data_IF_948691954757
#
_entry.id   IF_948691954757
#
_cell.length_a   1.000
_cell.length_b   1.000
_cell.length_c   1.000
_cell.angle_alpha   90.00
_cell.angle_beta   90.00
_cell.angle_gamma   90.00
#
_symmetry.space_group_name_H-M   'P 1'
#
loop_
_entity.id
_entity.type
_entity.pdbx_description
1 polymer ?
#
# COMPACT_ATOMS: atom_id res chain seq x y z
N UNK A 1 -44.72 31.98 8.60
CA UNK A 1 -45.52 31.31 9.18
C UNK A 1 -43.76 30.57 9.69
N UNK A 2 -43.84 30.55 10.98
CA UNK A 2 -42.42 29.89 11.90
C UNK A 2 -43.23 28.45 11.81
N UNK A 3 -41.58 27.91 11.20
CA UNK A 3 -42.04 26.67 10.99
C UNK A 3 -41.75 25.85 12.72
N UNK A 4 -42.26 25.26 13.29
CA UNK A 4 -42.13 25.14 14.63
C UNK A 4 -40.88 24.08 14.86
N UNK A 5 -39.69 24.36 15.41
CA UNK A 5 -38.19 23.39 15.69
C UNK A 5 -38.62 22.44 16.37
N UNK A 6 -39.24 21.60 15.55
CA UNK A 6 -39.43 19.54 15.94
C UNK A 6 -38.69 19.38 17.33
N UNK A 7 -39.57 19.05 18.72
CA UNK A 7 -38.62 18.61 19.91
C UNK A 7 -38.85 17.27 19.25
N UNK A 8 -37.19 16.85 19.81
CA UNK A 8 -36.80 15.36 19.40
C UNK A 8 -36.44 14.95 20.23
N UNK A 9 -37.23 13.33 20.43
CA UNK A 9 -37.03 12.83 21.56
C UNK A 9 -36.16 11.92 21.39
N UNK A 10 -35.44 12.12 22.85
CA UNK A 10 -34.04 11.63 23.31
C UNK A 10 -34.35 10.01 23.72
N UNK A 11 -35.09 9.99 24.38
CA UNK A 11 -35.38 8.19 24.52
C UNK A 11 -35.05 7.10 23.71
N UNK A 12 -34.28 5.89 24.40
CA UNK A 12 -33.30 5.43 23.62
C UNK A 12 -35.03 4.42 22.56
N UNK A 13 -34.96 4.44 21.39
CA UNK A 13 -35.83 2.99 20.47
C UNK A 13 -35.19 1.96 20.04
N UNK A 14 -35.84 1.14 19.52
CA UNK A 14 -35.59 -0.22 18.99
C UNK A 14 -34.71 -0.09 17.77
N UNK A 15 -34.15 -0.58 17.44
CA UNK A 15 -33.18 -0.61 15.71
C UNK A 15 -34.43 -1.05 14.67
N UNK A 16 -35.60 -1.58 15.06
CA UNK A 16 -36.38 -2.05 14.15
C UNK A 16 -37.64 -0.44 13.98
N UNK A 17 -37.60 0.23 15.25
CA UNK A 17 -38.38 1.82 15.51
C UNK A 17 -37.57 3.10 15.05
N UNK A 18 -36.25 2.44 14.47
CA UNK A 18 -35.49 3.45 13.75
C UNK A 18 -36.06 3.18 12.05
N UNK A 19 -35.92 2.17 12.05
CA UNK A 19 -36.04 2.20 10.89
C UNK A 19 -37.07 2.43 10.15
N UNK A 20 -38.20 1.91 10.97
CA UNK A 20 -39.56 2.25 11.07
C UNK A 20 -39.58 4.36 10.39
N UNK A 21 -39.12 5.00 11.22
CA UNK A 21 -39.54 6.18 11.03
C UNK A 21 -38.54 6.94 10.03
N UNK A 22 -37.01 6.08 9.76
CA UNK A 22 -36.52 6.47 8.44
C UNK A 22 -37.58 6.30 7.35
N UNK A 23 -38.11 4.78 6.94
CA UNK A 23 -39.30 4.36 6.19
C UNK A 23 -40.06 5.65 5.90
N UNK A 24 -40.78 5.44 7.14
CA UNK A 24 -42.18 6.81 7.10
C UNK A 24 -41.35 7.94 6.55
N UNK A 25 -40.17 8.81 6.48
CA UNK A 25 -40.14 9.85 5.95
C UNK A 25 -39.72 9.81 4.61
N UNK A 26 -39.26 8.72 4.40
CA UNK A 26 -38.78 8.24 2.68
C UNK A 26 -40.19 7.97 1.68
N UNK A 27 -41.84 7.65 2.65
CA UNK A 27 -42.56 7.41 1.94
C UNK A 27 -43.42 8.55 1.88
N UNK A 28 -43.22 9.97 2.67
CA UNK A 28 -43.63 11.22 2.74
C UNK A 28 -42.86 11.84 1.15
N UNK A 29 -42.43 11.80 0.71
CA UNK A 29 -41.30 12.46 -0.23
C UNK A 29 -40.33 11.16 -1.30
N UNK A 30 -40.94 10.40 -1.76
CA UNK A 30 -40.54 9.44 -2.57
C UNK A 30 -39.54 9.90 -3.88
N UNK A 31 -40.12 11.18 -4.26
CA UNK A 31 -38.31 11.73 -5.02
C UNK A 31 -37.64 12.46 -4.46
N UNK A 32 -37.54 12.66 -3.04
CA UNK A 32 -36.41 13.35 -2.32
C UNK A 32 -35.27 12.81 -1.46
N UNK A 33 -34.45 12.68 -1.82
CA UNK A 33 -33.09 11.94 -0.58
C UNK A 33 -32.80 12.26 0.28
N UNK A 34 -33.00 11.23 0.76
CA UNK A 34 -32.97 11.37 2.34
C UNK A 34 -31.49 11.90 3.27
N UNK A 35 -30.73 12.93 3.13
CA UNK A 35 -29.92 13.20 3.08
C UNK A 35 -29.70 13.06 4.97
N UNK A 36 -28.59 12.71 5.42
CA UNK A 36 -28.37 12.94 6.48
C UNK A 36 -28.64 13.93 7.70
N UNK A 37 -28.18 15.55 6.97
CA UNK A 37 -28.57 16.95 7.58
C UNK A 37 -30.08 16.92 7.18
N UNK A 38 -30.87 16.19 6.30
CA UNK A 38 -32.28 16.13 5.95
C UNK A 38 -33.21 15.64 7.14
N UNK A 39 -32.59 14.55 7.65
CA UNK A 39 -33.19 13.12 8.46
C UNK A 39 -32.47 14.13 10.02
N UNK A 40 -31.58 14.68 10.20
CA UNK A 40 -31.54 15.18 11.37
C UNK A 40 -32.10 16.92 11.53
N UNK A 41 -32.36 17.18 10.44
CA UNK A 41 -33.40 18.41 10.64
C UNK A 41 -35.05 18.10 11.14
N UNK A 42 -35.44 16.63 9.88
CA UNK A 42 -36.76 16.46 10.46
C UNK A 42 -37.31 15.48 10.88
N UNK A 43 -36.63 14.52 11.73
CA UNK A 43 -36.82 13.39 12.04
C UNK A 43 -37.26 13.69 13.67
N UNK A 44 -37.78 12.89 14.38
CA UNK A 44 -38.68 13.37 15.41
C UNK A 44 -37.79 12.58 16.59
N UNK A 45 -36.61 11.79 16.37
CA UNK A 45 -35.21 11.31 16.89
C UNK A 45 -33.71 11.66 16.55
N UNK A 46 -33.23 11.86 17.94
CA UNK A 46 -31.66 12.70 17.72
C UNK A 46 -30.52 11.55 17.02
N UNK A 47 -29.76 12.33 16.95
CA UNK A 47 -28.08 11.85 16.01
C UNK A 47 -28.00 10.67 17.02
N UNK A 48 -27.98 10.56 18.02
CA UNK A 48 -27.63 9.55 19.16
C UNK A 48 -28.32 7.95 18.95
N UNK A 49 -29.29 8.25 18.85
CA UNK A 49 -30.28 7.05 19.02
C UNK A 49 -30.02 6.04 17.86
N UNK A 50 -30.24 6.78 16.49
CA UNK A 50 -30.01 5.49 15.68
C UNK A 50 -28.57 5.16 15.21
N UNK A 51 -27.35 5.94 15.61
CA UNK A 51 -25.85 6.09 15.44
C UNK A 51 -25.64 4.76 16.66
N UNK A 52 -26.14 4.40 17.62
CA UNK A 52 -26.20 3.72 18.54
C UNK A 52 -26.09 2.33 17.89
N UNK A 53 -27.39 2.34 16.94
CA UNK A 53 -27.63 0.75 16.46
C UNK A 53 -26.80 0.59 15.30
N UNK A 54 -26.66 1.69 13.68
CA UNK A 54 -26.25 1.66 12.96
C UNK A 54 -24.94 2.06 12.47
N UNK A 55 -24.22 2.93 13.25
CA UNK A 55 -22.70 3.55 13.54
C UNK A 55 -22.76 4.59 12.32
N UNK A 56 -23.38 3.91 10.98
CA UNK A 56 -23.22 5.05 10.29
C UNK A 56 -24.64 5.47 9.71
N UNK A 57 -25.07 6.77 8.89
CA UNK A 57 -26.40 6.88 8.15
C UNK A 57 -26.50 6.08 7.18
N UNK A 58 -25.18 5.83 6.63
CA UNK A 58 -25.32 4.74 5.20
C UNK A 58 -26.17 3.27 5.78
N UNK A 59 -25.33 2.67 6.53
CA UNK A 59 -25.55 1.76 7.59
C UNK A 59 -26.90 1.77 7.42
N UNK A 60 -27.46 2.45 8.53
CA UNK A 60 -29.17 3.05 8.54
C UNK A 60 -30.07 3.05 7.23
N UNK A 61 -29.52 3.88 6.35
CA UNK A 61 -30.25 3.85 5.32
C UNK A 61 -30.67 2.00 4.47
N UNK A 62 -29.08 1.60 4.31
CA UNK A 62 -29.26 0.46 3.70
C UNK A 62 -30.54 -0.88 4.37
N UNK A 63 -30.20 -0.62 6.08
CA UNK A 63 -31.16 -1.73 6.64
C UNK A 63 -32.53 -1.33 6.49
N UNK A 64 -32.92 0.00 6.21
CA UNK A 64 -34.29 0.44 5.94
C UNK A 64 -34.64 0.21 5.08
N UNK A 65 -33.90 -0.26 3.53
CA UNK A 65 -34.14 -0.66 2.69
C UNK A 65 -34.54 0.50 1.80
N UNK A 66 -33.74 1.96 1.96
CA UNK A 66 -34.11 2.82 1.48
C UNK A 66 -32.98 2.64 0.14
N UNK A 67 -33.50 2.94 -1.27
CA UNK A 67 -32.62 3.09 -2.60
C UNK A 67 -31.65 4.57 -2.40
N UNK A 68 -30.59 4.11 -3.06
CA UNK A 68 -29.62 4.89 -3.04
C UNK A 68 -29.53 5.86 -4.29
N UNK A 69 -28.95 6.42 -4.23
CA UNK A 69 -28.64 7.78 -5.24
C UNK A 69 -28.06 6.86 -6.28
N UNK A 70 -27.28 6.99 -7.62
CA UNK A 70 -26.76 6.95 -8.68
C UNK A 70 -25.35 6.83 -7.67
N UNK A 71 -25.15 7.89 -7.64
CA UNK A 71 -23.52 8.59 -6.61
C UNK A 71 -23.18 7.47 -5.25
N UNK A 72 -24.27 7.11 -4.41
CA UNK A 72 -24.33 6.60 -3.20
C UNK A 72 -23.97 4.86 -3.83
N UNK A 73 -24.31 4.35 -4.73
CA UNK A 73 -24.66 3.15 -5.75
C UNK A 73 -22.92 3.02 -5.86
N UNK A 74 -22.74 4.33 -6.64
CA UNK A 74 -21.66 4.10 -7.24
C UNK A 74 -19.92 4.26 -5.72
N UNK A 75 -20.45 4.66 -4.79
CA UNK A 75 -19.79 4.80 -3.64
C UNK A 75 -19.86 3.33 -2.73
N UNK A 76 -20.90 2.97 -2.07
CA UNK A 76 -21.07 1.62 -1.90
C UNK A 76 -20.24 0.23 -2.90
N UNK A 77 -20.51 0.35 -4.27
CA UNK A 77 -19.67 -0.69 -4.57
C UNK A 77 -18.30 -0.39 -5.07
N UNK A 78 -17.72 1.36 -4.46
CA UNK A 78 -15.99 1.30 -4.41
C UNK A 78 -16.05 1.03 -2.78
N UNK A 79 -16.90 1.04 -1.72
CA UNK A 79 -16.70 0.56 -0.89
C UNK A 79 -16.86 -0.90 -0.72
N UNK A 80 -17.68 -1.37 -1.21
CA UNK A 80 -17.86 -2.69 -1.32
C UNK A 80 -16.28 -3.72 -2.50
N UNK A 81 -15.80 -2.84 -3.01
CA UNK A 81 -14.81 -3.26 -4.08
C UNK A 81 -13.47 -3.18 -3.55
N UNK A 82 -13.61 -2.21 -2.66
CA UNK A 82 -12.98 -1.56 -1.59
C UNK A 82 -12.86 -1.99 -0.03
N UNK A 83 -13.27 -3.71 -0.11
CA UNK A 83 -13.39 -4.20 1.19
C UNK A 83 -12.74 -3.59 2.00
N UNK A 84 -13.35 -3.19 3.72
CA UNK A 84 -12.26 -2.72 4.42
C UNK A 84 -11.59 -4.21 4.87
N UNK A 85 -10.14 -3.62 5.49
CA UNK A 85 -9.74 -4.40 6.16
C UNK A 85 -10.43 -5.82 6.95
N UNK A 86 -11.04 -4.97 7.56
CA UNK A 86 -11.46 -6.30 8.30
C UNK A 86 -12.86 -7.24 7.63
N UNK A 87 -12.89 -7.05 6.35
CA UNK A 87 -13.49 -8.05 5.59
C UNK A 87 -12.25 -8.98 4.90
N UNK A 88 -11.01 -7.99 4.99
CA UNK A 88 -10.16 -9.43 4.46
C UNK A 88 -9.63 -10.43 5.63
N UNK A 89 -9.72 -9.60 6.89
CA UNK A 89 -9.18 -10.38 8.39
C UNK A 89 -10.21 -11.58 8.25
N UNK A 90 -11.48 -11.24 7.83
CA UNK A 90 -12.82 -12.49 8.01
C UNK A 90 -12.62 -13.66 6.98
N UNK A 91 -11.90 -13.08 5.98
CA UNK A 91 -11.82 -14.27 4.50
C UNK A 91 -10.53 -14.61 4.81
N UNK A 92 -9.35 -14.27 5.90
CA UNK A 92 -8.37 -15.06 5.64
C UNK A 92 -8.37 -15.95 7.06
N UNK A 93 -9.46 -15.74 8.31
CA UNK A 93 -9.78 -16.84 9.08
C UNK A 93 -10.42 -18.15 8.71
N UNK A 94 -11.18 -17.99 7.55
CA UNK A 94 -11.63 -19.24 6.80
C UNK A 94 -10.02 -19.83 5.69
N UNK A 95 -8.91 -18.95 5.14
CA UNK A 95 -8.13 -19.66 4.60
C UNK A 95 -6.97 -20.36 5.43
N UNK A 96 -7.43 -20.23 6.19
CA UNK A 96 -5.75 -20.83 7.22
C UNK A 96 -5.43 -21.78 7.50
N UNK A 97 -5.04 -22.55 6.19
CA UNK A 97 -4.16 -23.54 5.66
C UNK A 97 -3.06 -23.38 5.27
N UNK A 98 -2.15 -21.86 5.21
CA UNK A 98 -1.15 -21.40 4.71
C UNK A 98 0.07 -21.32 5.26
N UNK A 99 0.19 -22.09 7.09
CA UNK A 99 0.62 -21.55 7.80
C UNK A 99 2.17 -22.34 8.29
N UNK A 100 1.54 -24.04 8.13
CA UNK A 100 3.01 -24.22 9.04
C UNK A 100 4.16 -24.44 8.23
N UNK A 101 4.27 -24.47 7.04
CA UNK A 101 5.72 -24.03 6.70
C UNK A 101 6.62 -22.84 6.79
N UNK A 102 6.02 -21.85 7.64
CA UNK A 102 6.27 -20.63 8.11
C UNK A 102 5.73 -20.16 9.90
N UNK A 103 5.50 -21.83 10.16
CA UNK A 103 4.93 -21.25 11.58
C UNK A 103 6.05 -20.89 12.42
N UNK A 104 6.12 -19.70 13.09
CA UNK A 104 6.79 -19.34 14.27
C UNK A 104 6.74 -20.01 16.10
N UNK A 105 7.77 -20.08 16.29
CA UNK A 105 6.78 -20.86 17.60
C UNK A 105 6.79 -19.86 18.37
N UNK A 106 7.03 -18.45 18.54
CA UNK A 106 6.89 -17.53 19.20
C UNK A 106 6.86 -16.59 18.80
N UNK A 107 5.63 -15.76 18.42
CA UNK A 107 5.19 -14.91 17.93
C UNK A 107 5.47 -13.63 18.69
N UNK A 108 5.54 -13.50 19.87
CA UNK A 108 5.87 -12.31 20.39
C UNK A 108 7.35 -12.21 20.10
N UNK A 109 8.22 -12.65 20.23
CA UNK A 109 9.70 -12.50 20.19
C UNK A 109 10.00 -12.79 18.39
N UNK A 110 9.91 -13.86 17.68
CA UNK A 110 10.37 -14.04 16.74
C UNK A 110 9.27 -13.31 15.51
N UNK A 111 9.76 -12.23 14.84
CA UNK A 111 9.39 -11.32 13.46
C UNK A 111 9.53 -11.64 12.36
N UNK A 112 8.53 -11.32 11.16
CA UNK A 112 8.37 -11.72 10.30
C UNK A 112 8.43 -10.64 9.28
N UNK A 113 9.46 -10.02 8.55
CA UNK A 113 8.97 -8.86 7.33
C UNK A 113 9.12 -9.18 5.88
N UNK A 114 8.54 -8.83 5.25
CA UNK A 114 8.53 -8.89 3.99
C UNK A 114 8.98 -7.61 3.50
N UNK A 115 10.15 -7.10 2.57
CA UNK A 115 10.63 -6.24 2.42
C UNK A 115 10.85 -5.99 0.66
N UNK A 116 10.01 -5.47 -0.11
CA UNK A 116 10.28 -5.47 -1.41
C UNK A 116 10.40 -3.75 -2.21
N UNK A 117 10.76 -3.23 -3.13
CA UNK A 117 11.37 -2.14 -3.61
C UNK A 117 11.30 -1.43 -4.87
N UNK A 118 11.34 -0.44 -5.46
CA UNK A 118 11.00 -0.26 -6.95
C UNK A 118 10.24 -1.72 -7.94
N UNK A 119 8.70 -0.91 -7.61
CA UNK A 119 7.98 -1.88 -8.19
C UNK A 119 7.56 -0.95 -9.20
N UNK A 120 7.27 0.48 -9.41
CA UNK A 120 7.20 1.46 -10.52
C UNK A 120 5.52 0.80 -11.27
N UNK A 121 4.28 0.77 -9.81
CA UNK A 121 2.82 0.59 -10.94
C UNK A 121 3.35 -0.46 -11.96
N UNK A 122 2.50 0.18 -12.90
CA UNK A 122 2.41 -0.75 -14.24
C UNK A 122 3.80 -1.13 -14.80
N UNK A 123 4.72 -1.04 -14.39
CA UNK A 123 6.04 -1.33 -14.55
C UNK A 123 6.38 -2.47 -14.17
N UNK A 124 5.66 -2.63 -12.88
CA UNK A 124 5.73 -4.25 -12.10
C UNK A 124 5.94 -5.23 -13.30
N UNK A 125 6.59 -6.31 -13.31
CA UNK A 125 6.39 -7.37 -13.41
C UNK A 125 5.21 -8.60 -12.72
N UNK A 126 4.39 -9.22 -13.86
CA UNK A 126 3.45 -9.70 -13.43
C UNK A 126 3.88 -11.06 -12.25
N UNK A 127 4.94 -11.78 -12.71
CA UNK A 127 5.01 -12.61 -12.24
C UNK A 127 5.58 -12.75 -10.72
N UNK A 128 6.99 -11.44 -10.48
CA UNK A 128 7.27 -11.23 -9.95
C UNK A 128 5.74 -10.45 -8.66
N UNK A 129 5.14 -10.04 -8.97
CA UNK A 129 3.62 -9.77 -8.39
C UNK A 129 2.92 -11.13 -7.49
N UNK A 130 3.13 -11.76 -8.56
CA UNK A 130 2.10 -12.94 -8.27
C UNK A 130 2.98 -13.95 -6.86
N UNK A 131 4.18 -14.17 -7.14
CA UNK A 131 5.21 -14.50 -6.44
C UNK A 131 5.33 -13.66 -4.61
N UNK A 132 5.29 -12.46 -5.00
CA UNK A 132 5.11 -11.76 -4.02
C UNK A 132 3.76 -11.79 -2.91
N UNK A 133 3.01 -11.74 -3.70
CA UNK A 133 1.45 -11.64 -3.01
C UNK A 133 1.56 -13.35 -2.41
N UNK A 134 1.65 -14.00 -2.92
CA UNK A 134 1.62 -15.89 -2.38
C UNK A 134 2.40 -15.64 -1.54
N UNK A 135 3.48 -15.07 -1.78
CA UNK A 135 4.57 -15.49 -0.48
C UNK A 135 4.34 -14.28 1.05
N UNK A 136 3.29 -13.53 0.52
CA UNK A 136 2.71 -12.79 2.06
C UNK A 136 1.82 -13.47 2.45
N UNK A 137 0.83 -14.34 1.71
CA UNK A 137 -0.12 -15.29 2.21
C UNK A 137 0.15 -16.11 2.68
N UNK A 138 1.60 -16.69 2.31
CA UNK A 138 2.35 -18.23 3.01
C UNK A 138 2.52 -17.71 4.21
N UNK A 139 3.43 -16.31 4.17
CA UNK A 139 4.56 -16.51 5.33
C UNK A 139 3.17 -15.96 6.33
N UNK A 140 2.28 -15.14 6.27
CA UNK A 140 1.63 -14.03 6.72
C UNK A 140 2.69 -13.19 8.03
N UNK A 141 3.36 -12.21 7.17
CA UNK A 141 3.97 -11.44 8.17
C UNK A 141 3.77 -10.77 9.34
N UNK A 142 4.28 -10.33 10.05
CA UNK A 142 3.80 -8.87 11.08
C UNK A 142 4.06 -7.51 10.29
N UNK A 143 5.24 -7.35 9.20
CA UNK A 143 5.21 -6.36 8.60
C UNK A 143 5.17 -6.25 7.40
N UNK A 144 4.54 -5.50 6.21
CA UNK A 144 5.31 -5.47 4.78
C UNK A 144 5.57 -3.98 4.65
N UNK A 145 6.93 -4.25 4.26
CA UNK A 145 7.26 -2.46 3.94
C UNK A 145 7.67 -2.58 2.29
N UNK A 146 7.38 -1.58 1.72
CA UNK A 146 7.52 -1.22 -0.06
C UNK A 146 8.45 -0.13 0.39
N UNK A 147 10.14 -0.73 -0.28
CA UNK A 147 11.24 0.31 0.52
C UNK A 147 11.49 1.38 -0.71
N UNK A 148 10.12 2.01 -1.16
CA UNK A 148 10.18 3.21 -1.76
C UNK A 148 10.40 2.94 -3.83
N UNK A 149 9.85 3.74 -4.58
CA UNK A 149 9.58 3.41 -5.88
C UNK A 149 8.34 2.41 -6.42
N UNK A 150 7.35 2.32 -5.19
CA UNK A 150 5.99 1.60 -5.65
C UNK A 150 5.46 2.26 -6.48
N UNK A 151 5.43 3.58 -6.65
CA UNK A 151 4.85 5.03 -7.67
C UNK A 151 5.78 4.93 -8.66
N UNK A 152 5.43 5.16 -10.32
CA UNK A 152 6.41 5.84 -11.36
C UNK A 152 6.68 7.23 -10.96
N UNK A 153 5.63 8.01 -11.30
CA UNK A 153 5.24 9.11 -11.17
C UNK A 153 5.65 9.70 -12.42
N UNK A 154 5.88 8.92 -13.56
CA UNK A 154 6.27 9.45 -14.75
C UNK A 154 6.38 11.00 -15.10
N UNK A 155 5.07 11.40 -15.14
CA UNK A 155 4.51 12.34 -15.65
C UNK A 155 4.95 13.58 -14.74
N UNK A 156 5.48 13.44 -13.43
CA UNK A 156 6.02 14.48 -12.44
C UNK A 156 7.75 14.45 -12.70
N UNK A 157 8.20 13.73 -13.55
CA UNK A 157 9.54 13.41 -13.68
C UNK A 157 10.34 14.54 -14.56
N UNK A 158 11.69 14.83 -14.46
CA UNK A 158 12.42 15.45 -15.38
C UNK A 158 12.26 15.54 -16.78
N UNK A 159 12.22 13.95 -16.55
CA UNK A 159 12.88 13.28 -18.59
C UNK A 159 11.01 13.39 -18.93
N UNK A 160 11.10 14.24 -20.55
CA UNK A 160 10.15 14.45 -21.24
C UNK A 160 9.14 12.93 -21.72
N UNK A 161 7.99 13.00 -21.08
CA UNK A 161 7.48 11.55 -21.39
C UNK A 161 6.28 12.02 -22.78
N UNK A 162 5.59 11.04 -23.43
CA UNK A 162 4.84 11.80 -24.80
C UNK A 162 3.12 12.07 -24.06
N UNK A 163 2.47 13.22 -23.67
CA UNK A 163 1.42 13.66 -23.08
C UNK A 163 0.25 12.83 -23.39
N UNK A 164 0.39 11.88 -24.22
CA UNK A 164 -0.10 11.07 -24.80
C UNK A 164 -0.32 9.67 -23.50
N UNK A 165 0.49 9.77 -23.01
CA UNK A 165 0.47 8.50 -22.34
C UNK A 165 0.68 8.96 -20.61
N UNK A 166 0.20 10.21 -20.60
CA UNK A 166 -0.40 10.56 -18.94
C UNK A 166 -1.49 10.06 -18.59
N UNK A 167 -1.50 9.33 -17.55
CA UNK A 167 -2.41 8.96 -16.64
C UNK A 167 -2.06 8.31 -15.37
N UNK A 168 -1.85 9.41 -14.64
CA UNK A 168 -0.80 9.27 -13.20
C UNK A 168 -1.80 8.80 -12.25
N UNK A 169 -3.46 9.16 -12.91
CA UNK A 169 -4.96 8.72 -12.29
C UNK A 169 -5.05 7.08 -12.39
N UNK A 170 -4.60 6.48 -13.69
CA UNK A 170 -4.61 5.29 -13.43
C UNK A 170 -3.69 4.29 -12.95
N UNK A 171 -2.67 5.19 -13.10
CA UNK A 171 -1.28 4.83 -12.75
C UNK A 171 -1.52 3.78 -11.13
N UNK A 172 -1.89 5.30 -10.19
CA UNK A 172 -2.27 5.49 -9.18
C UNK A 172 -3.46 4.18 -9.01
N UNK A 173 -4.98 4.32 -9.30
CA UNK A 173 -5.83 3.16 -9.47
C UNK A 173 -5.52 1.39 -9.95
N UNK A 174 -4.07 1.22 -10.71
CA UNK A 174 -3.59 0.05 -10.78
C UNK A 174 -2.62 -0.18 -9.88
N UNK A 175 -1.91 0.35 -8.62
CA UNK A 175 -0.93 0.30 -7.82
C UNK A 175 -2.53 -0.17 -6.99
N UNK A 176 -3.31 0.84 -6.85
CA UNK A 176 -4.15 0.21 -5.76
C UNK A 176 -4.90 -1.61 -5.89
N UNK A 177 -5.01 -1.52 -7.08
CA UNK A 177 -6.19 -2.64 -7.47
C UNK A 177 -4.85 -3.60 -7.77
N UNK A 178 -4.13 -3.76 -8.00
CA UNK A 178 -2.68 -4.83 -8.44
C UNK A 178 -1.87 -5.35 -7.71
N UNK A 179 -1.55 -3.89 -6.69
CA UNK A 179 -0.38 -4.56 -5.79
C UNK A 179 -0.81 -3.88 -4.19
N UNK A 180 -1.44 -2.49 -4.00
CA UNK A 180 -1.67 -2.57 -2.25
C UNK A 180 -2.84 -3.48 -1.69
N UNK A 181 -4.17 -3.66 -2.47
CA UNK A 181 -5.17 -4.58 -2.26
C UNK A 181 -5.11 -5.58 -2.13
N UNK A 182 -4.10 -6.31 -3.21
CA UNK A 182 -4.05 -8.20 -3.12
C UNK A 182 -3.05 -7.93 -2.08
N UNK A 183 -1.74 -7.67 -1.63
CA UNK A 183 -0.85 -7.42 -0.66
C UNK A 183 -1.60 -7.61 0.79
N UNK A 184 -2.42 -6.45 0.60
CA UNK A 184 -3.17 -6.10 2.23
C UNK A 184 -4.22 -7.46 2.47
N UNK A 185 -4.95 -7.80 1.53
CA UNK A 185 -5.88 -9.08 1.31
C UNK A 185 -5.01 -10.24 1.41
N UNK A 186 -3.50 -10.35 0.88
CA UNK A 186 -3.00 -11.75 1.55
C UNK A 186 -2.45 -11.57 3.49
N UNK A 187 -1.95 -10.21 3.80
CA UNK A 187 -2.00 -10.68 4.75
C UNK A 187 -2.04 -9.30 5.37
N UNK A 188 -3.50 -9.29 5.83
CA UNK A 188 -4.44 -8.15 6.35
C UNK A 188 -4.32 -8.04 8.30
N UNK A 189 -3.37 -8.97 8.77
CA UNK A 189 -2.81 -8.84 10.26
C UNK A 189 -1.68 -7.54 10.39
N UNK A 190 -0.78 -7.77 8.84
CA UNK A 190 0.46 -7.19 9.10
C UNK A 190 0.21 -5.46 9.61
N UNK A 191 1.64 -5.42 10.14
CA UNK A 191 2.09 -3.49 9.64
C UNK A 191 2.45 -3.43 8.38
N UNK A 192 2.00 -2.24 7.36
CA UNK A 192 2.00 -1.70 5.94
C UNK A 192 2.98 -0.77 5.96
N UNK A 193 3.94 -0.81 5.64
CA UNK A 193 4.53 0.37 5.80
C UNK A 193 4.91 0.78 3.98
N UNK A 194 4.97 1.69 3.30
CA UNK A 194 5.35 2.79 1.97
C UNK A 194 6.58 3.81 2.74
N UNK A 195 8.05 3.64 2.59
CA UNK A 195 8.75 4.23 2.75
C UNK A 195 8.65 5.36 0.91
N UNK A 196 8.78 6.77 1.25
CA UNK A 196 8.93 7.58 0.49
C UNK A 196 10.75 7.27 -0.59
N UNK A 197 10.43 6.37 -1.80
CA UNK A 197 11.46 6.81 -3.28
C UNK A 197 11.64 7.82 -3.81
N UNK A 198 12.39 8.07 -4.66
CA UNK A 198 12.42 9.59 -5.63
C UNK A 198 11.65 9.80 -6.08
N UNK A 199 10.69 8.85 -7.10
CA UNK A 199 9.72 8.71 -7.69
C UNK A 199 8.46 9.22 -7.14
N UNK A 200 8.06 8.85 -5.45
CA UNK A 200 6.99 9.23 -4.95
C UNK A 200 7.50 11.12 -4.76
N UNK A 201 8.52 10.78 -4.34
CA UNK A 201 9.06 12.35 -3.82
C UNK A 201 9.20 13.20 -5.51
N UNK A 202 8.21 12.99 -6.25
CA UNK A 202 8.34 13.58 -6.99
C UNK A 202 7.06 14.96 -7.00
N UNK A 203 6.10 14.08 -6.48
CA UNK A 203 5.13 14.75 -6.42
C UNK A 203 5.43 15.72 -5.30
N UNK A 204 5.88 15.07 -4.07
CA UNK A 204 6.58 16.42 -2.97
C UNK A 204 6.97 17.15 -3.85
N UNK A 205 7.85 17.19 -4.54
CA UNK A 205 9.09 18.26 -5.34
C UNK A 205 7.87 19.26 -5.85
N UNK A 206 7.04 18.88 -6.65
CA UNK A 206 5.74 19.59 -7.73
C UNK A 206 5.32 20.28 -6.41
N UNK A 207 4.58 19.83 -5.76
CA UNK A 207 3.68 20.78 -4.11
C UNK A 207 4.90 21.81 -3.61
N UNK A 208 6.00 21.40 -3.62
CA UNK A 208 7.59 22.23 -2.81
C UNK A 208 7.15 23.27 -3.83
N UNK A 209 7.47 23.74 -5.30
CA UNK A 209 7.59 24.48 -6.50
C UNK A 209 6.16 25.67 -6.43
N UNK A 210 4.92 24.91 -5.68
CA UNK A 210 4.20 26.02 -5.36
C UNK A 210 4.16 27.10 -4.66
N UNK A 211 3.76 28.26 -5.15
CA UNK A 211 4.05 29.95 -4.39
C UNK A 211 3.52 29.46 -2.55
N UNK A 212 4.20 30.13 -1.96
CA UNK A 212 3.89 29.74 -0.39
C UNK A 212 2.71 29.86 -0.47
N UNK A 213 1.99 31.21 -0.79
CA UNK A 213 0.54 30.99 -0.28
C UNK A 213 -0.45 29.61 -1.00
N UNK A 214 -0.13 29.13 -2.12
CA UNK A 214 -0.66 28.04 -2.83
C UNK A 214 -0.70 26.65 -1.97
N UNK A 215 0.60 26.69 -1.11
CA UNK A 215 1.04 25.55 -0.61
C UNK A 215 0.52 25.68 0.89
N UNK A 216 0.40 26.75 1.44
CA UNK A 216 -0.15 27.07 2.66
C UNK A 216 -2.07 26.78 2.42
N UNK A 217 -2.47 26.80 1.52
CA UNK A 217 -3.70 26.49 1.04
C UNK A 217 -3.94 25.13 0.84
N UNK A 218 -3.23 24.29 0.49
CA UNK A 218 -3.16 23.24 0.06
C UNK A 218 -3.22 22.01 1.30
N UNK A 219 -1.34 22.55 1.88
CA UNK A 219 -1.08 22.15 3.15
C UNK A 219 -2.35 21.97 4.29
N UNK A 220 -2.34 23.43 4.39
CA UNK A 220 -3.22 23.88 6.34
C UNK A 220 -4.77 23.61 5.81
N UNK A 221 -5.49 24.37 4.91
CA UNK A 221 -6.84 24.00 4.73
C UNK A 221 -7.16 22.90 4.26
N UNK A 222 -6.81 21.94 3.26
CA UNK A 222 -7.00 20.85 2.64
C UNK A 222 -6.31 19.43 3.18
N UNK A 223 -5.14 19.97 3.96
CA UNK A 223 -4.72 18.76 4.41
C UNK A 223 -3.60 18.09 3.65
N UNK A 224 -3.09 18.49 2.13
CA UNK A 224 -3.01 17.82 1.29
C UNK A 224 -1.80 17.08 1.83
N UNK A 225 -1.27 15.99 1.50
CA UNK A 225 0.11 15.13 2.00
C UNK A 225 0.00 14.33 0.37
N UNK A 226 1.86 13.94 0.16
CA UNK A 226 1.59 12.75 -0.80
C UNK A 226 0.66 11.31 -0.14
N UNK A 227 0.86 10.75 1.06
CA UNK A 227 -0.32 9.98 1.06
C UNK A 227 -1.67 9.78 1.20
N UNK A 228 -2.21 11.54 1.08
CA UNK A 228 -3.70 11.82 0.47
C UNK A 228 -3.76 11.72 -1.00
N UNK A 229 -2.94 12.31 -1.67
CA UNK A 229 -2.74 12.09 -2.98
C UNK A 229 -2.83 10.50 -3.32
N UNK A 230 -2.43 9.32 -2.95
CA UNK A 230 -1.65 7.92 -3.50
C UNK A 230 -3.50 7.86 -2.69
N UNK A 231 -4.21 8.10 -2.11
CA UNK A 231 -4.94 7.43 -1.06
C UNK A 231 -4.68 6.41 -0.48
N UNK A 232 -3.49 6.53 0.60
CA UNK A 232 -3.30 4.85 1.33
C UNK A 232 -3.72 4.60 2.25
N UNK A 233 -4.63 5.58 3.01
CA UNK A 233 -5.57 5.13 3.76
C UNK A 233 -6.71 4.44 3.71
N UNK A 234 -6.88 3.95 2.46
CA UNK A 234 -7.98 3.17 2.36
C UNK A 234 -7.32 1.47 2.77
N UNK A 235 -6.06 1.72 2.38
CA UNK A 235 -5.21 0.33 2.62
C UNK A 235 -4.47 0.25 4.04
N UNK A 236 -4.84 1.44 5.03
CA UNK A 236 -4.45 1.52 6.50
C UNK A 236 -2.66 1.22 6.11
N UNK A 237 -2.25 1.87 5.49
CA UNK A 237 -0.86 1.69 5.15
C UNK A 237 -0.08 3.32 5.36
N UNK A 238 0.58 2.74 6.10
CA UNK A 238 1.74 4.22 6.71
C UNK A 238 2.80 4.35 5.55
N UNK A 239 2.67 6.22 5.36
CA UNK A 239 3.74 6.45 4.69
C UNK A 239 4.71 6.95 5.21
N UNK A 240 6.03 6.84 5.03
CA UNK A 240 7.39 7.52 5.53
C UNK A 240 7.72 7.92 4.65
N UNK A 241 7.29 9.72 4.86
CA UNK A 241 7.75 10.64 3.89
C UNK A 241 9.44 11.46 4.37
N UNK A 242 9.77 11.68 3.61
CA UNK A 242 11.43 12.55 3.62
C UNK A 242 11.16 13.82 4.46
N UNK A 243 10.10 14.35 4.20
CA UNK A 243 9.41 15.69 4.85
C UNK A 243 8.30 15.85 5.06
N UNK A 244 7.95 16.60 5.81
CA UNK A 244 6.33 17.98 6.17
C UNK A 244 6.63 19.27 4.91
N UNK A 245 5.30 19.12 4.32
CA UNK A 245 4.95 19.79 3.19
C UNK A 245 4.93 21.24 4.06
N UNK A 246 4.57 21.28 5.33
CA UNK A 246 4.47 23.00 6.26
C UNK A 246 5.71 23.25 6.77
N UNK A 247 7.24 22.26 6.68
CA UNK A 247 8.28 22.35 7.30
C UNK A 247 9.55 22.74 6.49
N UNK A 248 9.26 23.26 5.21
CA UNK A 248 9.75 22.72 4.09
C UNK A 248 10.58 24.03 3.68
N UNK A 249 11.73 24.10 3.71
CA UNK A 249 12.90 25.37 2.72
C UNK A 249 13.35 24.71 1.86
N UNK A 250 13.76 25.18 0.57
CA UNK A 250 14.60 24.56 -0.63
C UNK A 250 16.15 24.18 0.43
N UNK A 251 16.60 24.13 1.37
CA UNK A 251 17.53 23.97 1.38
C UNK A 251 17.36 22.86 2.92
N UNK A 252 16.31 22.19 3.66
CA UNK A 252 15.95 21.32 3.75
C UNK A 252 15.44 20.54 3.12
N UNK A 253 14.43 20.59 2.31
CA UNK A 253 14.66 19.18 1.21
C UNK A 253 15.78 18.95 0.67
N UNK A 254 17.39 18.98 0.52
CA UNK A 254 18.53 19.02 -0.14
C UNK A 254 19.11 18.38 1.15
N UNK A 255 18.58 18.61 2.30
CA UNK A 255 19.39 17.98 3.68
C UNK A 255 18.68 16.32 4.56
N UNK A 256 17.10 16.81 4.10
CA UNK A 256 16.07 16.04 4.37
C UNK A 256 16.19 15.05 3.80
N UNK A 257 16.41 14.71 2.62
CA UNK A 257 16.13 13.73 1.67
C UNK A 257 16.46 11.93 1.88
N UNK A 258 17.07 12.27 2.96
CA UNK A 258 18.05 11.63 3.83
C UNK A 258 17.18 10.71 4.95
N UNK A 259 15.86 11.06 5.30
CA UNK A 259 15.45 11.17 6.78
C UNK A 259 14.25 10.18 6.54
N UNK A 260 14.14 9.36 5.28
CA UNK A 260 12.75 8.51 5.10
C UNK A 260 13.24 7.24 5.51
N UNK A 261 13.68 6.58 6.55
CA UNK A 261 14.39 5.63 6.77
C UNK A 261 13.51 5.26 8.01
N UNK A 262 13.29 3.95 8.21
CA UNK A 262 12.11 3.20 9.05
C UNK A 262 13.54 2.36 9.72
N UNK A 263 13.18 2.29 11.75
CA UNK A 263 13.89 1.09 12.09
C UNK A 263 13.27 -0.19 12.89
N UNK A 264 12.62 -1.13 12.04
CA UNK A 264 11.52 -2.17 12.65
C UNK A 264 11.93 -2.70 14.11
N UNK A 265 11.27 -2.94 15.41
CA UNK A 265 11.61 -3.82 16.28
C UNK A 265 13.05 -3.34 16.92
N UNK A 266 13.56 -2.06 16.46
CA UNK A 266 14.87 -1.34 17.30
C UNK A 266 16.18 -2.31 16.19
N UNK A 267 15.99 -3.00 15.37
CA UNK A 267 17.21 -4.07 15.17
C UNK A 267 16.98 -3.83 13.81
N UNK A 268 16.04 -4.14 12.62
CA UNK A 268 16.00 -4.12 11.55
C UNK A 268 16.01 -2.47 10.32
N UNK A 269 16.30 -2.03 10.12
CA UNK A 269 16.56 -1.02 9.41
C UNK A 269 16.12 -0.58 7.47
N UNK A 270 15.21 0.11 7.10
CA UNK A 270 14.65 -0.15 5.70
C UNK A 270 15.10 1.01 5.30
N UNK A 271 15.48 1.65 4.00
CA UNK A 271 15.61 2.65 3.73
C UNK A 271 15.56 2.85 2.01
N UNK A 272 15.02 3.66 1.08
CA UNK A 272 15.38 3.45 0.04
C UNK A 272 16.56 3.72 -0.75
N UNK A 273 17.47 4.67 -0.23
CA UNK A 273 18.56 4.69 -0.75
C UNK A 273 20.30 3.86 -0.23
N UNK A 274 20.70 3.77 -0.61
CA UNK A 274 22.25 2.77 -0.42
C UNK A 274 23.09 3.61 1.05
N UNK A 275 23.02 4.61 1.25
CA UNK A 275 23.95 5.31 1.95
C UNK A 275 23.31 4.99 3.55
N UNK A 276 22.35 4.46 3.82
CA UNK A 276 21.87 3.63 4.83
C UNK A 276 22.45 2.36 5.54
N UNK A 277 23.13 1.92 5.22
CA UNK A 277 24.40 0.85 4.90
C UNK A 277 25.42 0.96 6.49
N UNK A 278 25.80 2.72 6.54
CA UNK A 278 26.34 3.23 7.13
C UNK A 278 26.28 3.35 8.48
N UNK A 279 24.61 3.48 8.74
CA UNK A 279 23.83 3.57 9.95
C UNK A 279 24.43 2.44 11.44
N UNK A 280 25.18 1.28 10.80
CA UNK A 280 25.71 0.13 11.81
C UNK A 280 24.60 -0.98 12.09
N UNK A 281 23.45 -0.73 11.66
CA UNK A 281 22.17 -1.81 11.97
C UNK A 281 22.00 -2.65 10.51
N UNK A 282 21.45 -4.24 10.97
CA UNK A 282 21.18 -4.79 9.44
C UNK A 282 19.90 -4.17 9.12
N UNK A 283 19.79 -3.97 7.71
CA UNK A 283 18.73 -3.93 7.40
C UNK A 283 19.05 -3.78 5.38
N UNK A 284 17.81 -3.12 4.97
CA UNK A 284 17.63 -3.17 3.63
C UNK A 284 17.34 -2.59 2.92
N UNK A 285 18.23 -2.20 1.68
CA UNK A 285 17.59 -0.76 0.57
C UNK A 285 17.27 -1.11 -0.89
N UNK A 286 16.77 -0.07 -1.58
CA UNK A 286 16.26 -0.43 -3.15
C UNK A 286 17.07 0.34 -3.89
N UNK A 287 16.58 1.21 -4.92
CA UNK A 287 16.93 2.64 -5.66
C UNK A 287 17.95 1.65 -6.52
N UNK A 288 18.70 1.38 -6.55
CA UNK A 288 19.79 0.82 -7.77
C UNK A 288 19.46 -0.27 -8.36
N UNK A 289 18.06 -1.13 -8.50
CA UNK A 289 17.62 -2.55 -8.82
C UNK A 289 18.36 -3.66 -9.04
N UNK A 290 19.84 -3.77 -7.73
CA UNK A 290 20.88 -4.65 -8.04
C UNK A 290 20.63 -5.52 -6.59
N UNK A 291 20.42 -6.82 -6.50
CA UNK A 291 20.95 -7.53 -5.37
C UNK A 291 22.05 -7.57 -5.36
N UNK A 292 22.98 -6.89 -3.89
CA UNK A 292 24.05 -7.25 -3.41
C UNK A 292 24.24 -7.12 -2.34
N UNK A 293 25.00 -8.10 -1.07
CA UNK A 293 25.01 -8.09 0.11
C UNK A 293 26.19 -7.71 0.59
N UNK A 294 26.55 -6.75 2.02
CA UNK A 294 27.40 -6.60 2.47
C UNK A 294 27.67 -7.18 3.80
N UNK A 295 28.50 -7.94 4.01
CA UNK A 295 28.60 -8.25 5.43
C UNK A 295 29.45 -6.86 5.99
N UNK A 296 29.00 -6.80 7.33
CA UNK A 296 29.12 -5.67 8.16
C UNK A 296 29.50 -5.73 9.73
N UNK A 297 30.18 -5.04 10.33
CA UNK A 297 30.49 -5.42 11.58
C UNK A 297 30.03 -4.29 12.53
N UNK A 298 29.51 -4.53 13.50
CA UNK A 298 29.18 -3.39 14.76
C UNK A 298 29.83 -4.25 16.26
N UNK A 299 30.44 -3.26 16.71
CA UNK A 299 30.93 -3.57 18.18
C UNK A 299 30.01 -4.00 19.08
N UNK A 300 28.66 -3.26 18.65
CA UNK A 300 27.35 -3.26 19.30
C UNK A 300 26.75 -5.27 18.90
N UNK A 301 26.37 -5.27 17.87
CA UNK A 301 25.66 -6.34 17.19
C UNK A 301 26.42 -7.58 16.97
N UNK A 302 27.40 -7.22 16.90
CA UNK A 302 28.61 -8.07 16.18
C UNK A 302 28.52 -8.30 14.61
N UNK A 303 28.82 -9.59 14.21
CA UNK A 303 28.52 -9.19 12.57
C UNK A 303 27.25 -9.07 11.91
N UNK A 304 27.05 -9.12 11.08
CA UNK A 304 25.78 -8.80 10.23
C UNK A 304 25.81 -8.40 8.88
N UNK A 305 24.65 -8.68 8.18
CA UNK A 305 24.09 -8.56 6.36
C UNK A 305 23.53 -6.93 6.41
N UNK A 306 23.71 -6.72 5.26
CA UNK A 306 23.06 -5.22 4.47
C UNK A 306 22.58 -5.85 3.51
N UNK A 307 21.34 -5.61 2.85
CA UNK A 307 21.17 -6.27 1.53
C UNK A 307 20.61 -5.40 0.79
N UNK A 308 21.08 -4.83 -0.37
CA UNK A 308 20.68 -4.01 -1.66
C UNK A 308 19.35 -4.66 -2.02
N UNK A 309 18.60 -4.39 -2.64
CA UNK A 309 17.44 -5.45 -3.35
C UNK A 309 17.49 -5.35 -4.46
N UNK A 310 16.83 -6.48 -5.57
CA UNK A 310 16.49 -5.82 -6.71
C UNK A 310 15.15 -4.87 -6.91
N UNK A 311 14.77 -4.97 -8.07
CA UNK A 311 13.67 -4.40 -8.13
C UNK A 311 12.23 -5.37 -8.35
N UNK A 312 11.12 -4.55 -8.08
CA UNK A 312 9.88 -5.56 -8.97
C UNK A 312 9.12 -5.15 -10.38
N UNK A 313 10.33 -4.89 -11.08
CA UNK A 313 9.55 -3.58 -12.17
C UNK A 313 10.66 -4.95 -13.67
N UNK A 314 9.38 -4.74 -15.01
CA UNK A 314 9.89 -5.50 -15.71
C UNK A 314 10.98 -5.16 -16.39
N UNK A 315 12.10 -5.83 -16.81
CA UNK A 315 13.67 -5.84 -17.69
C UNK A 315 13.18 -5.38 -19.03
N UNK A 316 12.13 -5.20 -19.82
CA UNK A 316 12.15 -5.01 -20.97
C UNK A 316 11.54 -3.06 -21.49
N UNK A 317 11.35 -2.97 -20.72
CA UNK A 317 11.22 -1.13 -20.71
C UNK A 317 12.80 -0.66 -21.19
N UNK A 318 12.26 0.63 -22.13
CA UNK A 318 13.17 0.93 -22.96
C UNK A 318 14.31 1.37 -22.49
N UNK A 319 14.17 2.43 -20.85
CA UNK A 319 15.53 2.21 -20.27
C UNK A 319 16.08 2.06 -19.75
N UNK A 320 15.86 0.50 -19.18
CA UNK A 320 16.33 -0.88 -19.15
C UNK A 320 17.77 -1.21 -20.07
N UNK A 321 17.18 -1.05 -20.96
CA UNK A 321 18.72 -2.05 -22.11
C UNK A 321 19.97 -1.35 -21.60
N UNK A 322 20.30 -2.79 -21.22
CA UNK A 322 21.92 -3.21 -20.91
C UNK A 322 22.20 -3.00 -19.48
N UNK A 323 21.02 -2.44 -18.45
CA UNK A 323 21.17 -2.51 -17.06
C UNK A 323 21.58 -4.31 -16.48
N UNK A 324 22.31 -3.80 -15.51
CA UNK A 324 22.76 -5.16 -14.82
C UNK A 324 21.53 -5.20 -13.71
N UNK A 325 20.42 -4.98 -14.04
CA UNK A 325 19.13 -5.19 -12.56
C UNK A 325 19.01 -6.80 -12.53
N UNK A 326 18.34 -7.11 -11.20
CA UNK A 326 17.98 -7.82 -10.83
C UNK A 326 15.98 -7.82 -10.16
N UNK A 327 15.83 -8.73 -10.43
CA UNK A 327 13.91 -8.75 -10.01
C UNK A 327 14.41 -9.35 -8.58
N UNK A 328 13.94 -9.33 -7.45
CA UNK A 328 13.87 -9.97 -6.33
C UNK A 328 13.38 -9.59 -4.93
N UNK A 329 12.78 -9.78 -4.13
CA UNK A 329 12.53 -9.30 -2.72
C UNK A 329 13.08 -10.17 -1.14
N UNK A 330 12.81 -9.27 -0.71
CA UNK A 330 14.06 -10.24 0.99
C UNK A 330 12.85 -10.19 1.82
N UNK A 331 12.66 -11.86 2.43
CA UNK A 331 12.00 -12.10 3.57
C UNK A 331 13.35 -11.97 4.82
N UNK A 332 12.75 -10.82 5.50
CA UNK A 332 13.59 -10.94 7.52
C UNK A 332 12.54 -11.59 8.42
N UNK A 333 13.79 -12.27 8.64
CA UNK A 333 13.25 -12.99 10.01
C UNK A 333 13.90 -12.11 11.44
N UNK A 334 13.45 -12.08 12.03
CA UNK A 334 13.98 -11.32 13.32
C UNK A 334 13.77 -11.58 15.10
N UNK A 335 14.73 -11.82 15.96
CA UNK A 335 14.88 -11.84 17.15
C UNK A 335 14.60 -11.09 18.08
N UNK A 336 13.27 -10.55 18.11
CA UNK A 336 13.49 -8.87 18.80
C UNK A 336 14.50 -9.03 20.02
N UNK A 337 14.20 -10.33 20.71
CA UNK A 337 15.28 -10.44 22.18
C UNK A 337 16.52 -10.62 22.06
N UNK A 338 17.00 -10.90 21.06
CA UNK A 338 18.43 -10.56 20.57
C UNK A 338 18.95 -9.58 19.52
N UNK A 339 18.06 -9.29 19.17
CA UNK A 339 18.10 -7.82 17.76
C UNK A 339 18.92 -8.89 16.93
N UNK A 340 18.75 -10.21 16.75
CA UNK A 340 19.47 -10.69 15.64
C UNK A 340 18.33 -10.78 14.18
N UNK A 341 18.80 -10.29 12.85
CA UNK A 341 18.35 -10.76 11.89
C UNK A 341 18.61 -11.29 10.81
N UNK A 342 18.43 -12.62 10.13
CA UNK A 342 18.06 -13.11 9.37
C UNK A 342 17.48 -13.07 7.83
N UNK A 343 18.43 -12.75 6.61
CA UNK A 343 17.50 -12.47 5.35
C UNK A 343 18.01 -13.73 4.87
N UNK A 344 16.75 -14.01 3.78
CA UNK A 344 16.43 -14.43 2.69
C UNK A 344 15.83 -13.84 1.68
N UNK A 345 16.83 -13.42 0.94
CA UNK A 345 16.79 -12.70 -0.31
C UNK A 345 15.86 -14.07 -1.72
N UNK A 346 15.04 -13.62 -1.85
CA UNK A 346 13.89 -14.12 -3.01
C UNK A 346 14.52 -13.50 -4.71
N UNK A 347 15.22 -14.31 -4.98
CA UNK A 347 15.76 -14.24 -6.62
C UNK A 347 14.34 -14.20 -7.51
N UNK A 348 13.56 -13.37 -8.50
CA UNK A 348 12.91 -14.03 -9.75
C UNK A 348 13.67 -14.06 -10.61
N UNK A 349 13.65 -15.20 -11.31
CA UNK A 349 14.50 -15.69 -12.52
C UNK A 349 13.25 -15.57 -13.70
N UNK A 350 14.09 -15.18 -14.61
CA UNK A 350 13.36 -15.42 -16.48
C UNK A 350 12.34 -16.09 -16.37
N UNK A 351 12.52 -17.14 -16.02
CA UNK A 351 10.97 -18.45 -16.48
C UNK A 351 11.13 -18.89 -14.90
N UNK A 352 11.26 -18.53 -13.54
CA UNK A 352 11.34 -19.40 -12.12
C UNK A 352 11.76 -18.36 -11.04
N UNK A 353 11.17 -18.68 -10.20
CA UNK A 353 11.36 -18.52 -8.69
C UNK A 353 11.48 -19.83 -7.78
N UNK A 354 11.99 -19.85 -6.44
CA UNK A 354 11.75 -20.54 -5.34
C UNK A 354 11.80 -20.01 -4.22
N UNK A 355 10.55 -20.25 -3.30
CA UNK A 355 10.22 -19.45 -2.59
C UNK A 355 9.88 -20.82 -1.37
N UNK A 356 10.88 -20.38 0.07
CA UNK A 356 10.76 -21.63 1.15
C UNK A 356 10.49 -22.82 0.53
N UNK A 357 11.02 -23.59 -0.45
CA UNK A 357 10.85 -24.69 -1.40
C UNK A 357 9.57 -25.07 -2.46
N UNK A 358 9.18 -24.07 -2.60
CA UNK A 358 8.04 -24.22 -3.59
C UNK A 358 8.69 -23.29 -4.85
N UNK A 359 8.19 -24.36 -5.73
CA UNK A 359 8.57 -24.13 -6.92
C UNK A 359 7.60 -23.13 -8.02
N UNK A 360 7.80 -21.81 -8.89
CA UNK A 360 6.97 -21.49 -9.28
C UNK A 360 7.75 -21.02 -10.75
N UNK A 361 6.68 -21.15 -11.94
CA UNK A 361 7.15 -21.36 -12.57
C UNK A 361 6.23 -20.20 -13.39
N UNK A 362 6.91 -19.29 -14.94
CA UNK A 362 5.78 -17.96 -15.03
C UNK A 362 5.38 -18.52 -16.11
N UNK A 363 4.17 -17.76 -16.19
CA UNK A 363 3.26 -18.38 -17.03
C UNK A 363 3.13 -17.62 -18.71
N UNK A 364 2.19 -18.04 -19.35
CA UNK A 364 2.22 -17.89 -20.68
C UNK A 364 1.89 -16.01 -20.49
N UNK A 365 0.83 -15.95 -19.99
CA UNK A 365 0.16 -14.33 -19.31
C UNK A 365 0.88 -13.55 -18.64
N UNK A 366 2.09 -14.01 -18.19
CA UNK A 366 2.95 -13.05 -17.18
C UNK A 366 4.41 -12.91 -18.26
N UNK A 367 4.88 -14.05 -20.02
CA UNK A 367 5.67 -13.52 -20.48
C UNK A 367 6.07 -11.50 -20.74
N UNK A 368 6.84 -11.20 -20.63
CA UNK A 368 7.67 -9.91 -20.61
C UNK A 368 7.98 -10.11 -22.15
N UNK A 369 7.68 -9.20 -22.97
CA UNK A 369 7.96 -9.05 -24.44
C UNK A 369 9.42 -8.50 -24.45
N UNK A 370 10.38 -9.58 -24.21
CA UNK A 370 11.82 -9.25 -24.47
C UNK A 370 12.06 -9.29 -25.87
N UNK A 371 12.75 -7.95 -26.25
CA UNK A 371 13.52 -8.44 -28.14
C UNK A 371 14.05 -9.03 -27.55
N UNK A 372 14.66 -10.40 -28.56
CA UNK A 372 15.20 -10.61 -28.84
C UNK A 372 16.98 -11.43 -27.37
N UNK A 373 16.01 -12.32 -26.45
CA UNK A 373 16.78 -13.21 -26.19
C UNK A 373 16.80 -14.24 -27.42
N UNK A 374 17.94 -14.18 -28.24
CA UNK A 374 18.04 -15.17 -29.20
C UNK A 374 18.70 -16.79 -28.39
N UNK A 375 17.45 -17.75 -27.41
CA UNK A 375 18.05 -18.40 -27.24
C UNK A 375 18.92 -19.28 -28.51
N UNK A 376 20.14 -19.10 -28.28
CA UNK A 376 20.73 -19.97 -29.45
C UNK A 376 20.74 -21.27 -28.90
N UNK A 377 19.88 -22.26 -29.43
CA UNK A 377 19.49 -23.51 -28.81
C UNK A 377 20.73 -24.55 -29.62
N UNK A 378 22.31 -24.58 -29.00
CA UNK A 378 23.11 -25.05 -29.82
C UNK A 378 22.41 -26.45 -30.30
N UNK A 379 22.46 -26.32 -31.42
CA UNK A 379 22.23 -27.84 -31.91
C UNK A 379 23.60 -28.19 -31.82
N UNK A 380 23.51 -29.36 -30.80
CA UNK A 380 24.80 -30.28 -30.75
C UNK A 380 24.63 -31.01 -32.81
N UNK A 381 25.84 -30.46 -32.63
CA UNK A 381 25.99 -31.29 -34.15
C UNK A 381 26.77 -32.57 -33.62
N UNK A 382 26.53 -33.76 -34.40
CA UNK A 382 26.59 -35.49 -34.30
C UNK A 382 27.47 -35.17 -35.32
N UNK A 383 28.44 -35.48 -35.02
CA UNK A 383 29.28 -36.18 -36.19
C UNK A 383 31.06 -36.91 -35.17
#
# INVERSE_FOLDING_TARGET
MSEGILHKDPTPKSKEDCIEILREMAAKDPERVISRNYFRVNSPITESVWNAHFGTFHEFKRQAGIVLTRQQHGLERQIAKHASVDHYRKLNVERADYGDKYRRPNKNRFKTAILASDLHDREIDPFYLRILIDTAKRVQPDLISLVGDVFDMAEFGRYPIDPREWDAAGRIKFAHNKILGPLREAAPECEFDILEGNHEARLLRLLADQTPALRAVLADLHGLTVSKLLALDKFEINYIAKADLTAFTERDFKNELRNNYRVYWECLLAHHYPDARNFGLPGVNGHHHRHQVWPMFNPIYGAYEWHQMGGGHKRDASYCQGEKWHTGFTIANVDIQTRAVVFDYITVGASFAVVGGKFYERQPSEVINTPNLILTTGKGGSS
#
